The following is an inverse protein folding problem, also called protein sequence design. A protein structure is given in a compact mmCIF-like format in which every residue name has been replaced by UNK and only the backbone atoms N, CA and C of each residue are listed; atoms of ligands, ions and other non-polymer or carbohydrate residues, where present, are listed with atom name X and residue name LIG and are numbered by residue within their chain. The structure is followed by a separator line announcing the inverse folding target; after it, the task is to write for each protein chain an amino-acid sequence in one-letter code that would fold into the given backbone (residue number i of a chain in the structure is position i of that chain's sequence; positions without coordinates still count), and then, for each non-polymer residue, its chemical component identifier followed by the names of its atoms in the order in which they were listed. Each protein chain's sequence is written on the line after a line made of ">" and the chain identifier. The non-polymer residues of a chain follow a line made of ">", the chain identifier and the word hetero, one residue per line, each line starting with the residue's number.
data_IF_147013938410
#
_entry.id   IF_147013938410
#
_cell.length_a   1.000
_cell.length_b   1.000
_cell.length_c   1.000
_cell.angle_alpha   90.00
_cell.angle_beta   90.00
_cell.angle_gamma   90.00
#
_symmetry.space_group_name_H-M   'P 1'
#
loop_
_entity.id
_entity.type
_entity.pdbx_description
1 polymer ?
#
# COMPACT_ATOMS: atom_id res chain seq x y z
N UNK A 1 -7.61 18.41 -1.16
CA UNK A 1 -8.06 18.01 -2.39
C UNK A 1 -9.33 16.58 -1.89
N UNK A 2 -9.79 16.17 -2.88
CA UNK A 2 -11.20 15.26 -2.59
C UNK A 2 -10.79 13.80 -2.54
N UNK A 3 -10.09 13.51 -3.55
CA UNK A 3 -9.93 11.72 -3.77
C UNK A 3 -8.30 11.75 -3.74
N UNK A 4 -8.00 11.64 -2.39
CA UNK A 4 -6.02 11.57 -2.39
C UNK A 4 -5.94 10.56 -2.50
N UNK A 5 -6.20 9.02 -2.85
CA UNK A 5 -6.37 7.76 -2.98
C UNK A 5 -5.73 7.91 -4.37
N UNK A 6 -6.25 8.47 -5.49
CA UNK A 6 -6.19 8.95 -7.27
C UNK A 6 -4.39 9.73 -7.29
N UNK A 7 -4.13 10.53 -5.87
CA UNK A 7 -3.11 11.05 -6.09
C UNK A 7 -1.84 10.06 -5.95
N UNK A 8 -2.23 8.78 -5.11
CA UNK A 8 -1.21 7.81 -4.91
C UNK A 8 -1.25 7.10 -5.80
N UNK A 9 -2.21 6.72 -6.47
CA UNK A 9 -2.52 5.82 -7.72
C UNK A 9 -1.65 6.00 -9.19
N UNK A 10 -1.65 8.06 -9.16
CA UNK A 10 -0.80 7.86 -10.71
C UNK A 10 0.30 8.41 -10.04
N UNK A 11 0.92 8.87 -8.64
CA UNK A 11 2.53 8.41 -7.96
C UNK A 11 3.14 7.30 -8.84
N UNK A 12 2.24 6.57 -8.01
CA UNK A 12 2.62 4.64 -7.83
C UNK A 12 3.06 4.33 -9.59
N UNK A 13 2.09 5.01 -10.66
CA UNK A 13 2.19 4.42 -11.64
C UNK A 13 3.08 5.22 -12.37
N UNK A 14 3.62 6.46 -12.45
CA UNK A 14 4.38 7.70 -12.97
C UNK A 14 5.82 6.43 -12.49
N UNK A 15 5.80 6.32 -11.30
CA UNK A 15 7.37 6.01 -10.61
C UNK A 15 8.01 4.40 -11.20
N UNK A 16 6.36 3.62 -11.74
CA UNK A 16 6.38 2.21 -12.25
C UNK A 16 7.24 1.54 -11.31
N UNK A 17 7.82 0.42 -11.51
CA UNK A 17 8.42 -0.91 -11.31
C UNK A 17 7.57 -1.57 -10.57
N UNK A 18 7.63 -1.84 -9.09
CA UNK A 18 6.88 -2.72 -8.54
C UNK A 18 5.60 -1.54 -7.79
N UNK A 19 6.00 -0.60 -7.83
CA UNK A 19 4.90 0.33 -6.66
C UNK A 19 3.83 0.26 -7.28
N UNK A 20 2.72 -0.12 -8.44
CA UNK A 20 1.42 -0.62 -8.93
C UNK A 20 0.96 -1.73 -7.79
N UNK A 21 2.13 -2.76 -7.81
CA UNK A 21 1.90 -3.73 -7.28
C UNK A 21 2.00 -3.32 -5.48
N UNK A 22 2.84 -2.63 -5.01
CA UNK A 22 2.93 -1.99 -3.59
C UNK A 22 1.55 -1.84 -3.74
N UNK A 23 0.80 -0.38 -4.02
CA UNK A 23 -0.47 -0.26 -4.33
C UNK A 23 -1.05 -1.00 -3.50
N UNK A 24 -1.19 -1.65 -4.68
CA UNK A 24 -2.68 -3.08 -4.80
C UNK A 24 -2.96 -3.48 -3.66
N UNK A 25 -1.34 -4.03 -3.60
CA UNK A 25 -1.68 -5.00 -2.31
C UNK A 25 -2.04 -4.17 -0.56
N UNK A 26 -1.01 -3.19 -0.47
CA UNK A 26 -1.82 -2.30 0.41
C UNK A 26 -2.91 -1.62 0.51
N UNK A 27 -3.14 -1.53 -0.59
CA UNK A 27 -4.88 -1.03 -0.37
C UNK A 27 -5.66 -1.74 -0.14
N UNK A 28 -5.82 -3.36 -0.40
CA UNK A 28 -6.52 -4.65 -0.13
C UNK A 28 -6.63 -5.08 1.29
N UNK A 29 -5.43 -4.65 1.70
CA UNK A 29 -5.22 -5.04 2.81
C UNK A 29 -6.06 -3.91 4.12
N UNK A 30 -6.13 -2.78 3.59
CA UNK A 30 -6.71 -1.63 4.23
C UNK A 30 -7.91 -1.41 4.20
N UNK A 31 -8.73 -1.88 3.12
CA UNK A 31 -9.97 -2.31 2.34
C UNK A 31 -10.46 -3.35 3.51
N UNK A 32 -9.85 -4.34 3.49
CA UNK A 32 -10.49 -5.03 4.26
C UNK A 32 -10.48 -5.44 5.54
N UNK A 33 -9.52 -4.35 6.32
CA UNK A 33 -9.66 -4.31 7.60
C UNK A 33 -10.62 -3.19 8.07
N UNK A 34 -10.77 -2.07 6.86
CA UNK A 34 -12.02 -0.86 7.26
C UNK A 34 -13.39 -1.37 6.92
N UNK A 35 -13.58 -2.28 6.00
CA UNK A 35 -14.76 -3.49 5.84
C UNK A 35 -15.01 -4.15 6.98
N UNK A 36 -13.73 -4.94 8.16
CA UNK A 36 -13.70 -5.31 9.25
C UNK A 36 -13.87 -4.30 10.84
N UNK A 37 -14.50 -3.29 10.43
CA UNK A 37 -14.39 -2.05 11.44
C UNK A 37 -13.49 -1.89 11.82
N UNK A 38 -11.87 -1.75 11.91
CA UNK A 38 -10.85 -2.39 12.50
C UNK A 38 -10.09 -1.12 12.09
N UNK A 39 -10.58 -0.22 10.69
CA UNK A 39 -9.80 1.04 10.20
C UNK A 39 -11.08 2.24 9.65
N UNK A 40 -10.34 3.65 9.91
CA UNK A 40 -10.91 4.59 9.46
C UNK A 40 -11.06 4.46 7.65
N UNK A 41 -11.95 4.75 7.75
CA UNK A 41 -12.05 5.36 5.72
C UNK A 41 -10.77 6.29 5.42
N UNK A 42 -10.74 6.90 6.21
CA UNK A 42 -9.45 8.30 6.33
C UNK A 42 -8.16 7.30 6.58
N UNK A 43 -7.90 6.29 7.46
CA UNK A 43 -6.93 6.14 7.86
C UNK A 43 -6.07 4.82 6.03
N UNK A 44 -7.19 4.33 5.02
CA UNK A 44 -6.73 3.77 4.09
C UNK A 44 -5.59 4.40 3.39
N UNK A 45 -5.59 5.32 3.04
CA UNK A 45 -5.13 5.95 2.70
C UNK A 45 -3.76 6.46 2.68
N UNK A 46 -3.44 6.81 4.18
CA UNK A 46 -2.58 6.57 5.33
C UNK A 46 -1.40 5.19 4.83
N UNK A 47 -2.41 4.28 4.92
CA UNK A 47 -1.36 2.93 5.13
C UNK A 47 -1.23 2.68 3.87
N UNK A 48 -1.54 2.75 2.51
CA UNK A 48 -1.21 2.99 1.40
C UNK A 48 -0.10 3.67 1.58
N UNK A 49 -0.03 4.84 1.58
CA UNK A 49 0.90 6.15 1.29
C UNK A 49 2.40 5.29 2.46
N UNK A 50 2.27 4.78 3.28
CA UNK A 50 3.38 4.17 3.99
C UNK A 50 3.66 2.78 3.78
N UNK A 51 3.07 1.98 2.56
CA UNK A 51 3.31 0.97 2.22
C UNK A 51 4.57 1.30 0.95
N UNK A 52 3.92 2.34 0.14
CA UNK A 52 4.52 2.98 -1.42
C UNK A 52 6.26 3.93 -0.35
N UNK A 53 6.14 4.02 0.58
CA UNK A 53 7.44 4.73 0.99
C UNK A 53 8.27 3.80 1.42
N UNK A 54 7.98 2.92 2.19
CA UNK A 54 8.55 1.80 2.77
C UNK A 54 9.01 0.58 2.10
N UNK A 55 8.72 0.25 0.84
CA UNK A 55 8.99 -0.61 0.09
C UNK A 55 9.29 0.43 -1.58
N UNK A 56 10.78 -0.17 -1.11
CA UNK A 56 11.28 0.25 -2.23
C UNK A 56 11.64 -0.24 -3.85
N UNK A 57 11.41 0.43 -4.72
CA UNK A 57 11.71 -0.04 -6.12
C UNK A 57 13.44 -1.10 -6.02
N UNK A 58 13.05 -1.94 -6.81
CA UNK A 58 13.91 -2.73 -7.09
C UNK A 58 14.87 -3.05 -7.95
N UNK A 59 15.84 -2.66 -8.29
CA UNK A 59 16.92 -2.77 -9.82
C UNK A 59 16.35 -3.66 -11.28
N UNK A 60 15.53 -4.71 -10.93
CA UNK A 60 15.28 -5.62 -11.58
C UNK A 60 13.18 -6.00 -11.52
N UNK A 61 12.05 -6.02 -12.42
CA UNK A 61 10.97 -6.03 -12.79
C UNK A 61 10.96 -7.09 -13.46
N UNK A 62 10.43 -8.44 -12.34
CA UNK A 62 10.17 -9.83 -12.91
C UNK A 62 9.30 -10.42 -11.80
N UNK A 63 8.77 -11.26 -11.94
CA UNK A 63 7.44 -11.84 -11.39
C UNK A 63 8.20 -11.88 -9.98
N UNK A 64 9.11 -12.69 -9.50
CA UNK A 64 9.64 -12.92 -7.84
C UNK A 64 9.73 -11.66 -7.77
N UNK A 65 10.16 -10.67 -7.91
CA UNK A 65 10.21 -9.20 -7.75
C UNK A 65 8.88 -8.87 -7.21
N UNK A 66 7.74 -8.99 -8.18
CA UNK A 66 6.39 -8.77 -8.12
C UNK A 66 5.53 -9.18 -6.84
N UNK A 67 6.28 -10.41 -6.44
CA UNK A 67 5.43 -11.28 -5.51
C UNK A 67 5.85 -10.71 -4.28
N UNK A 68 7.31 -10.82 -3.95
CA UNK A 68 7.60 -10.05 -2.64
C UNK A 68 7.83 -8.89 -2.46
N UNK A 69 7.05 -7.81 -3.62
CA UNK A 69 6.25 -6.27 -3.29
C UNK A 69 5.02 -6.25 -2.62
N UNK A 70 4.45 -7.39 -3.60
CA UNK A 70 3.09 -7.80 -2.77
C UNK A 70 3.23 -8.18 -1.47
N UNK A 71 4.02 -9.05 -1.14
CA UNK A 71 4.50 -9.67 0.31
C UNK A 71 4.90 -8.26 1.33
N UNK A 72 5.72 -8.05 0.97
CA UNK A 72 6.49 -6.93 1.67
C UNK A 72 5.45 -5.74 2.15
N UNK A 73 4.37 -5.22 1.09
CA UNK A 73 3.24 -3.96 0.90
C UNK A 73 2.05 -4.69 2.33
N UNK A 74 1.72 -6.23 1.96
CA UNK A 74 0.78 -6.53 2.84
C UNK A 74 1.69 -6.36 4.57
N UNK A 75 3.22 -7.00 4.89
CA UNK A 75 3.37 -6.84 5.98
C UNK A 75 3.34 -5.51 6.82
N UNK A 76 3.78 -4.52 5.53
CA UNK A 76 3.94 -2.95 6.15
C UNK A 76 2.34 -2.61 6.16
N UNK A 77 1.15 -2.99 5.73
CA UNK A 77 0.22 -2.46 5.98
C UNK A 77 -0.53 -3.17 7.46
N UNK A 78 0.02 -4.34 7.45
CA UNK A 78 -0.83 -5.25 8.90
C UNK A 78 -0.09 -4.26 9.70
N UNK A 79 1.21 -4.03 9.97
CA UNK A 79 2.32 -2.85 11.05
C UNK A 79 1.10 -2.04 11.41
N UNK A 80 0.99 -1.47 9.99
CA UNK A 80 0.81 0.28 10.02
C UNK A 80 -0.63 0.30 10.58
N UNK A 81 -1.79 -0.52 10.02
CA UNK A 81 -2.82 -0.71 10.71
C UNK A 81 -2.49 -0.97 12.26
N UNK A 82 -1.96 -1.85 13.07
CA UNK A 82 -1.60 -2.19 14.27
C UNK A 82 -1.14 -0.48 15.37
N UNK A 83 -0.62 -0.32 14.55
CA UNK A 83 -0.02 0.96 15.37
C UNK A 83 -1.41 2.33 15.29
N UNK A 84 -1.88 1.96 14.38
CA UNK A 84 -2.99 2.90 14.36
C UNK A 84 -4.60 2.68 15.70
N UNK A 85 -4.51 1.09 15.95
CA UNK A 85 -5.31 0.56 16.89
C UNK A 85 -4.97 0.88 18.26
N UNK A 86 -3.66 1.02 18.33
CA UNK A 86 -3.15 1.30 20.44
C UNK A 86 -3.81 2.87 20.43
#
# INVERSE_FOLDING_TARGET
>A
DRFPALQLAFAALAEGGIKPAVLNAANEVAVAAFLDGRLGFSNIVRVVAAALARVDNGEQLDLPAILQADEQARLVARHEISLLQG
#
